data_IF_529976273989
#
_entry.id   IF_529976273989
#
_cell.length_a   1.000
_cell.length_b   1.000
_cell.length_c   1.000
_cell.angle_alpha   90.00
_cell.angle_beta   90.00
_cell.angle_gamma   90.00
#
_symmetry.space_group_name_H-M   'P 1'
#
loop_
_entity.id
_entity.type
_entity.pdbx_description
1 polymer ?
#
# COMPACT_ATOMS: atom_id res chain seq x y z
N UNK A 1 -10.40 9.53 8.65
CA UNK A 1 -10.50 8.94 8.16
C UNK A 1 -9.98 7.67 8.37
N UNK A 2 -10.64 6.44 7.51
CA UNK A 2 -9.96 5.10 7.34
C UNK A 2 -9.46 4.42 6.17
N UNK A 3 -8.67 3.81 5.71
CA UNK A 3 -7.84 3.42 4.47
C UNK A 3 -7.75 1.99 4.80
N UNK A 4 -8.48 0.83 4.19
CA UNK A 4 -7.85 -0.35 4.09
C UNK A 4 -6.60 -0.76 2.72
N UNK A 5 -5.52 -1.04 2.88
CA UNK A 5 -5.12 -1.55 1.92
C UNK A 5 -4.95 -3.12 1.61
N UNK A 6 -5.67 -3.35 0.46
CA UNK A 6 -5.46 -4.99 0.28
C UNK A 6 -4.36 -5.83 -0.57
N UNK A 7 -3.70 -6.65 -0.41
CA UNK A 7 -3.38 -7.64 -1.99
C UNK A 7 -3.35 -9.26 -0.81
N UNK A 8 -2.89 -9.66 -1.82
CA UNK A 8 -3.21 -11.19 -1.72
C UNK A 8 -2.53 -11.93 0.01
N UNK A 9 -1.35 -11.74 -0.21
CA UNK A 9 -0.49 -12.47 1.23
C UNK A 9 -0.19 -11.18 2.60
N UNK A 10 -0.33 -10.48 2.09
CA UNK A 10 -1.02 -8.93 3.03
C UNK A 10 0.94 -8.91 4.02
N UNK A 11 1.97 -9.34 3.10
CA UNK A 11 3.51 -9.75 3.60
C UNK A 11 4.59 -8.77 2.93
N UNK A 12 4.09 -7.98 1.45
CA UNK A 12 5.12 -7.12 0.90
C UNK A 12 4.28 -6.00 0.44
N UNK A 13 3.91 -5.97 -0.77
CA UNK A 13 3.54 -5.05 -1.31
C UNK A 13 2.40 -4.03 -0.22
N UNK A 14 0.74 -4.65 -0.36
CA UNK A 14 0.33 -3.77 1.08
C UNK A 14 1.01 -3.11 1.97
N UNK A 15 1.87 -4.09 2.89
CA UNK A 15 2.78 -3.30 3.77
C UNK A 15 3.62 -1.95 3.60
N UNK A 16 3.94 -2.22 2.47
CA UNK A 16 4.92 -1.02 2.10
C UNK A 16 3.73 0.04 2.14
N UNK A 17 3.08 -0.43 1.04
CA UNK A 17 1.77 1.39 0.94
C UNK A 17 1.16 1.38 2.00
N UNK A 18 1.14 0.40 3.35
CA UNK A 18 0.55 1.05 4.59
C UNK A 18 1.62 2.08 5.52
N UNK A 19 3.11 1.21 5.16
CA UNK A 19 3.90 2.00 5.84
C UNK A 19 4.03 3.59 5.28
N UNK A 20 4.18 3.82 3.55
CA UNK A 20 4.01 4.90 3.70
C UNK A 20 2.99 5.76 3.14
N UNK A 21 1.84 5.25 3.44
CA UNK A 21 0.41 6.17 3.60
C UNK A 21 0.39 6.77 4.77
N UNK A 22 1.09 5.62 5.89
CA UNK A 22 0.21 6.06 7.45
C UNK A 22 2.15 7.59 8.06
N UNK A 23 2.88 7.11 6.93
CA UNK A 23 4.27 7.99 7.36
C UNK A 23 3.63 9.26 6.92
N UNK A 24 2.82 9.50 5.69
CA UNK A 24 2.37 10.92 5.45
C UNK A 24 1.63 11.60 6.78
N UNK A 25 0.67 10.62 6.69
CA UNK A 25 -0.29 11.40 7.62
C UNK A 25 -0.55 10.51 8.73
N UNK A 26 0.10 11.08 10.23
CA UNK A 26 -0.52 10.23 11.19
C UNK A 26 -2.11 9.88 11.49
N UNK A 27 -2.83 10.94 11.38
CA UNK A 27 -4.01 11.42 11.99
C UNK A 27 -5.14 10.53 11.42
N UNK A 28 -4.53 9.65 10.24
CA UNK A 28 -5.30 8.48 8.83
C UNK A 28 -5.12 7.58 10.06
N UNK A 29 -6.30 6.69 9.94
CA UNK A 29 -5.80 5.01 10.50
C UNK A 29 -5.98 4.02 9.25
N UNK A 30 -4.83 3.64 8.72
CA UNK A 30 -4.39 2.89 7.93
C UNK A 30 -4.20 1.82 8.20
N UNK A 31 -4.98 0.57 7.37
CA UNK A 31 -4.74 -0.82 7.55
C UNK A 31 -4.55 -1.85 6.25
N UNK A 32 -3.44 -2.90 7.00
CA UNK A 32 -3.76 -3.19 5.20
C UNK A 32 -3.97 -4.79 5.60
N UNK A 33 -4.50 -5.87 5.01
CA UNK A 33 -4.94 -7.37 4.97
C UNK A 33 -5.09 -7.78 3.84
N UNK A 34 -4.87 -9.42 3.37
CA UNK A 34 -4.95 -10.08 2.39
C UNK A 34 -5.75 -11.35 2.60
N UNK A 35 -6.18 -11.31 1.51
CA UNK A 35 -7.65 -11.97 0.68
C UNK A 35 -6.59 -13.76 1.45
N UNK A 36 -5.70 -13.98 1.48
CA UNK A 36 -4.69 -15.37 1.64
C UNK A 36 -3.70 -14.45 2.85
N UNK A 37 -3.95 -13.81 3.53
CA UNK A 37 -2.82 -13.60 4.74
C UNK A 37 -2.00 -14.89 4.93
N UNK A 38 -0.65 -14.24 4.95
CA UNK A 38 0.15 -15.20 4.81
C UNK A 38 0.41 -15.22 6.28
N UNK A 39 0.78 -14.32 7.43
CA UNK A 39 0.51 -14.63 8.29
C UNK A 39 1.99 -14.08 9.08
N UNK A 40 2.84 -13.77 8.45
CA UNK A 40 3.89 -13.18 8.15
C UNK A 40 4.66 -12.13 7.70
N UNK A 41 5.46 -10.85 7.83
CA UNK A 41 6.10 -9.96 7.15
C UNK A 41 7.24 -10.63 5.98
N UNK A 42 7.01 -10.40 4.63
CA UNK A 42 8.56 -10.67 3.63
C UNK A 42 9.65 -9.42 4.57
N UNK A 43 10.65 -9.95 4.31
CA UNK A 43 11.51 -9.63 5.46
C UNK A 43 12.43 -9.07 3.95
N UNK A 44 12.06 -8.74 2.90
CA UNK A 44 12.40 -8.13 1.82
C UNK A 44 11.86 -7.17 1.83
N UNK A 45 10.17 -6.89 2.12
CA UNK A 45 10.04 -5.81 2.38
C UNK A 45 10.24 -4.70 3.59
N UNK A 46 10.56 -5.40 4.57
CA UNK A 46 11.17 -4.69 6.22
C UNK A 46 12.44 -4.12 5.32
N UNK A 47 13.05 -4.79 5.21
CA UNK A 47 14.64 -3.96 4.75
C UNK A 47 14.66 -2.74 3.68
N UNK A 48 13.71 -3.34 2.61
CA UNK A 48 13.51 -1.84 1.91
C UNK A 48 12.89 -1.26 2.48
N UNK A 49 11.99 -0.99 3.53
CA UNK A 49 11.24 0.55 4.05
C UNK A 49 12.57 0.31 5.17
N UNK A 50 13.07 -0.25 6.07
CA UNK A 50 14.23 0.47 6.61
C UNK A 50 15.17 1.30 6.29
N UNK A 51 15.31 0.68 4.88
CA UNK A 51 16.60 2.07 4.26
C UNK A 51 15.64 3.26 4.02
N UNK A 52 14.61 3.44 3.89
CA UNK A 52 14.06 4.54 3.21
C UNK A 52 13.38 5.53 5.12
N UNK A 53 13.67 4.80 6.26
CA UNK A 53 13.81 5.56 7.63
C UNK A 53 12.44 5.00 8.05
N UNK A 54 11.07 4.29 7.31
CA UNK A 54 10.16 3.65 7.94
C UNK A 54 10.27 1.98 8.39
N UNK A 55 9.79 2.01 9.33
CA UNK A 55 9.96 0.48 10.10
C UNK A 55 8.25 0.09 10.45
N UNK A 56 8.30 -0.96 9.38
CA UNK A 56 7.09 -1.32 9.36
C UNK A 56 7.22 -3.43 9.99
N UNK A 57 8.36 -3.17 10.57
CA UNK A 57 8.52 -4.84 11.53
C UNK A 57 7.68 -4.93 12.19
N UNK A 58 6.69 -3.83 13.26
CA UNK A 58 6.19 -4.51 14.03
C UNK A 58 4.24 -4.56 13.69
N UNK A 59 4.23 -4.38 11.93
CA UNK A 59 3.28 -4.66 10.79
C UNK A 59 2.73 -6.29 10.97
N UNK A 60 1.63 -6.50 11.38
CA UNK A 60 1.02 -7.78 11.48
C UNK A 60 0.21 -8.27 10.06
N UNK A 61 0.55 -9.58 9.54
CA UNK A 61 -0.44 -9.85 8.38
C UNK A 61 -1.32 -10.40 8.63
N UNK A 62 -2.38 -10.02 7.94
CA UNK A 62 -4.32 -10.02 9.05
C UNK A 62 -4.72 -10.28 7.85
N UNK A 63 -5.65 -11.47 7.75
CA UNK A 63 -6.82 -11.41 7.37
C UNK A 63 -8.04 -10.24 6.95
N UNK A 64 -8.51 -10.13 5.88
CA UNK A 64 -9.36 -9.29 5.42
C UNK A 64 -10.38 -9.45 5.77
N UNK A 65 -10.80 -10.83 6.56
CA UNK A 65 -12.04 -11.22 7.13
C UNK A 65 -12.68 -10.24 8.25
N UNK A 66 -11.22 -9.85 9.16
CA UNK A 66 -11.41 -8.68 10.28
C UNK A 66 -12.12 -7.78 9.80
N UNK A 67 -11.96 -6.90 8.22
CA UNK A 67 -12.54 -5.42 8.53
C UNK A 67 -13.71 -5.96 7.40
N UNK A 68 -14.38 -6.97 7.07
CA UNK A 68 -15.43 -6.81 6.17
C UNK A 68 -16.28 -5.97 6.17
N UNK A 69 -16.47 -6.00 7.90
CA UNK A 69 -17.75 -5.25 8.64
C UNK A 69 -17.84 -3.55 9.06
N UNK A 70 -16.46 -3.82 8.68
CA UNK A 70 -16.27 -1.44 9.03
C UNK A 70 -16.54 -1.46 7.99
N UNK A 71 -16.69 -0.29 8.13
CA UNK A 71 -17.01 1.04 7.24
C UNK A 71 -15.74 1.49 7.10
N UNK A 72 -14.86 2.00 5.65
CA UNK A 72 -13.85 2.27 4.87
C UNK A 72 -14.37 3.76 4.00
N UNK A 73 -13.38 4.57 4.43
CA UNK A 73 -13.68 5.46 3.25
C UNK A 73 -12.65 5.14 1.99
N UNK A 74 -11.74 4.61 1.92
CA UNK A 74 -11.27 3.72 0.75
C UNK A 74 -10.67 2.68 0.76
N UNK A 75 -10.75 1.86 -0.03
CA UNK A 75 -10.70 0.52 -0.20
C UNK A 75 -9.80 0.40 -1.40
N UNK A 76 -8.39 -0.18 -1.38
CA UNK A 76 -7.15 0.14 -2.47
C UNK A 76 -6.77 -1.01 -2.47
N UNK A 77 -6.80 -1.69 -3.51
CA UNK A 77 -6.01 -3.14 -3.53
C UNK A 77 -4.62 -3.12 -4.67
N UNK A 78 -4.01 -3.43 -4.36
CA UNK A 78 -2.39 -2.80 -4.81
C UNK A 78 -1.69 -4.26 -5.62
N UNK A 79 -2.46 -5.63 -5.84
CA UNK A 79 -2.16 -6.38 -6.20
C UNK A 79 -1.99 -6.47 -7.98
N UNK A 80 -1.08 -6.71 -8.93
CA UNK A 80 -0.78 -6.55 -9.86
C UNK A 80 -1.73 -7.62 -10.91
N UNK A 81 -2.44 -9.25 -10.28
CA UNK A 81 -2.98 -9.94 -11.09
C UNK A 81 -4.46 -9.04 -11.58
N UNK A 82 -4.81 -9.88 -12.60
CA UNK A 82 -6.11 -9.84 -13.32
C UNK A 82 -7.20 -10.51 -12.49
N UNK A 83 -6.59 -11.88 -11.93
CA UNK A 83 -7.54 -12.59 -11.28
C UNK A 83 -7.83 -12.00 -9.90
N UNK A 84 -7.28 -11.10 -9.12
CA UNK A 84 -7.66 -10.93 -7.90
C UNK A 84 -9.01 -10.14 -7.71
N UNK A 85 -9.14 -10.70 -6.92
CA UNK A 85 -10.98 -10.34 -6.90
C UNK A 85 -10.91 -9.21 -5.64
N UNK A 86 -11.59 -8.03 -5.50
CA UNK A 86 -11.96 -7.27 -4.31
C UNK A 86 -13.30 -8.26 -3.47
N UNK A 87 -13.03 -8.46 -2.15
CA UNK A 87 -13.88 -9.58 -1.08
C UNK A 87 -15.21 -8.39 -1.43
N UNK A 88 -16.31 -9.15 -0.96
CA UNK A 88 -17.73 -8.33 -0.80
C UNK A 88 -17.55 -7.92 0.60
N UNK A 89 -17.51 -6.68 0.93
CA UNK A 89 -17.71 -5.76 2.39
C UNK A 89 -19.00 -5.31 2.58
N UNK A 90 -19.46 -6.28 3.81
CA UNK A 90 -20.38 -5.67 4.66
C UNK A 90 -20.97 -4.55 4.70
N UNK A 91 -19.87 -3.74 5.64
CA UNK A 91 -19.91 -2.42 5.76
C UNK A 91 -19.80 -1.62 4.57
N UNK A 92 -20.04 -0.17 4.94
CA UNK A 92 -20.13 0.90 4.19
C UNK A 92 -18.71 0.91 3.55
N UNK A 93 -18.52 1.19 2.30
CA UNK A 93 -16.79 1.28 1.61
C UNK A 93 -17.91 2.67 0.39
N UNK A 94 -16.96 3.67 0.90
CA UNK A 94 -16.93 4.92 -0.07
C UNK A 94 -16.56 5.14 -1.20
N UNK A 95 -14.86 4.25 -1.55
CA UNK A 95 -14.36 4.69 -2.51
C UNK A 95 -13.87 3.33 -2.83
N UNK A 96 -13.29 2.89 -3.95
CA UNK A 96 -12.93 1.75 -4.21
C UNK A 96 -11.82 1.90 -5.37
N UNK A 97 -10.94 1.50 -5.50
CA UNK A 97 -9.76 1.91 -5.91
C UNK A 97 -8.80 0.60 -6.03
N UNK A 98 -7.46 0.71 -7.63
CA UNK A 98 -7.17 -0.17 -7.48
C UNK A 98 -5.39 0.45 -8.19
N UNK A 99 -4.39 0.39 -7.85
CA UNK A 99 -3.25 1.10 -7.67
C UNK A 99 -2.34 -0.60 -7.65
N UNK A 100 -2.17 -1.22 -8.58
CA UNK A 100 -1.63 -2.30 -9.07
C UNK A 100 0.29 -2.22 -8.72
N UNK A 101 1.01 -2.84 -8.45
CA UNK A 101 2.22 -2.67 -8.62
C UNK A 101 2.38 -4.48 -8.78
N UNK A 102 3.89 -4.94 -9.53
CA UNK A 102 4.70 -5.95 -9.37
C UNK A 102 4.83 -6.46 -8.53
N UNK A 103 4.70 -7.61 -7.98
CA UNK A 103 5.17 -8.38 -6.83
C UNK A 103 6.60 -8.88 -6.67
N UNK A 104 7.41 -8.06 -5.60
CA UNK A 104 9.16 -8.08 -5.93
C UNK A 104 9.47 -9.43 -5.01
N UNK A 105 8.29 -10.03 -4.34
CA UNK A 105 8.89 -11.41 -3.87
C UNK A 105 8.99 -12.72 -4.80
N UNK A 106 8.46 -11.91 -6.00
CA UNK A 106 8.31 -13.38 -7.24
C UNK A 106 9.80 -13.12 -7.98
N UNK A 107 10.71 -12.10 -7.49
CA UNK A 107 12.02 -11.30 -8.14
C UNK A 107 13.31 -13.15 -7.66
N UNK A 108 13.71 -13.79 -8.86
CA UNK A 108 14.71 -14.13 -9.15
C UNK A 108 15.89 -13.90 -9.33
N UNK A 109 16.93 -14.57 -8.73
CA UNK A 109 18.61 -14.04 -9.21
C UNK A 109 19.34 -13.93 -7.88
N UNK A 110 20.71 -13.55 -8.08
CA UNK A 110 21.07 -12.92 -7.30
C UNK A 110 20.33 -12.08 -5.87
N UNK A 111 21.24 -12.01 -5.18
CA UNK A 111 20.49 -10.78 -3.82
C UNK A 111 20.61 -9.74 -4.11
N UNK A 112 21.30 -9.05 -4.97
CA UNK A 112 21.57 -7.90 -5.29
C UNK A 112 20.61 -7.64 -6.20
N UNK A 113 20.05 -8.16 -7.44
CA UNK A 113 19.18 -8.22 -8.25
C UNK A 113 17.60 -8.35 -7.61
N UNK A 114 17.21 -9.39 -6.64
CA UNK A 114 16.26 -9.52 -5.69
C UNK A 114 16.19 -7.84 -4.88
N UNK A 115 16.76 -7.52 -4.40
CA UNK A 115 16.99 -6.14 -3.55
C UNK A 115 16.66 -4.71 -4.17
N UNK A 116 17.36 -5.20 -5.74
CA UNK A 116 17.18 -3.76 -6.62
C UNK A 116 15.24 -3.76 -6.77
N UNK A 117 14.67 -5.46 -7.24
CA UNK A 117 13.51 -5.43 -6.89
C UNK A 117 12.70 -4.75 -6.23
N UNK A 118 12.85 -5.16 -4.97
CA UNK A 118 12.47 -4.99 -3.53
C UNK A 118 12.55 -3.10 -4.04
N UNK A 119 13.78 -2.26 -4.07
CA UNK A 119 13.56 -0.66 -3.95
C UNK A 119 12.58 -0.24 -4.98
N UNK A 120 12.90 -0.94 -6.53
CA UNK A 120 12.00 -0.61 -7.72
C UNK A 120 10.64 -0.41 -7.23
N UNK A 121 9.59 -1.50 -6.80
CA UNK A 121 8.70 -1.67 -6.43
C UNK A 121 8.58 -0.45 -5.25
N UNK A 122 8.90 -0.71 -4.16
CA UNK A 122 9.04 0.51 -3.07
C UNK A 122 8.99 1.84 -3.24
N UNK A 123 10.34 2.22 -4.20
CA UNK A 123 10.04 3.72 -4.54
C UNK A 123 8.47 3.84 -5.80
N UNK A 124 7.88 3.20 -6.41
CA UNK A 124 7.08 3.19 -7.13
C UNK A 124 5.73 3.37 -6.23
N UNK A 125 6.00 2.47 -5.48
CA UNK A 125 4.47 2.52 -4.47
C UNK A 125 4.69 3.85 -3.66
N UNK A 126 5.54 4.07 -3.46
CA UNK A 126 5.83 5.68 -2.25
C UNK A 126 5.10 6.40 -3.50
N UNK A 127 5.69 6.77 -4.58
CA UNK A 127 5.17 7.69 -5.73
C UNK A 127 3.54 7.50 -5.56
N UNK A 128 2.96 6.53 -6.09
CA UNK A 128 1.68 6.45 -6.78
C UNK A 128 0.71 6.89 -5.28
N UNK A 129 1.38 6.30 -4.03
CA UNK A 129 0.67 6.48 -3.07
C UNK A 129 0.57 7.95 -2.53
N UNK A 130 1.74 9.16 -2.49
CA UNK A 130 2.29 10.25 -2.30
C UNK A 130 0.93 11.03 -3.12
N UNK A 131 0.96 10.73 -4.66
CA UNK A 131 -0.49 11.35 -5.54
C UNK A 131 -1.98 11.00 -4.79
N UNK A 132 -1.44 9.92 -4.36
CA UNK A 132 -2.95 9.28 -4.06
C UNK A 132 -3.47 10.80 -2.43
N UNK A 133 -2.77 10.65 -2.19
CA UNK A 133 -2.67 11.46 -0.40
C UNK A 133 -2.72 12.38 -0.90
N UNK A 134 -2.28 13.69 -1.89
CA UNK A 134 -2.15 14.66 -2.43
C UNK A 134 -3.75 14.73 -2.94
N UNK A 135 -3.94 14.16 -3.95
CA UNK A 135 -5.16 14.44 -4.47
C UNK A 135 -6.55 14.16 -4.02
N UNK A 136 -6.50 12.88 -3.13
CA UNK A 136 -7.67 12.55 -2.85
C UNK A 136 -7.82 12.78 -1.23
N UNK A 137 -6.62 12.90 -0.30
CA UNK A 137 -7.15 13.27 1.28
C UNK A 137 -6.78 14.31 1.48
N UNK A 138 -5.63 14.93 1.43
CA UNK A 138 -5.45 16.68 1.22
C UNK A 138 -5.90 17.60 0.22
N UNK A 139 -6.84 17.08 -0.89
CA UNK A 139 -7.77 17.57 -1.95
C UNK A 139 -6.87 18.93 -1.95
N UNK A 140 -5.63 18.80 -3.02
CA UNK A 140 -4.47 19.75 -3.39
C UNK A 140 -4.29 18.74 -4.97
N UNK A 141 -4.60 20.10 -5.20
CA UNK A 141 -4.09 19.93 -7.00
C UNK A 141 -2.07 19.38 -6.98
N UNK A 142 -2.04 18.30 -7.93
CA UNK A 142 -0.63 18.72 -7.61
C UNK A 142 0.37 19.45 -8.38
N UNK A 143 1.17 20.08 -7.79
CA UNK A 143 2.45 21.06 -7.95
C UNK A 143 2.38 21.30 -9.94
N UNK A 144 1.87 22.11 -9.77
CA UNK A 144 2.05 22.63 -11.05
C UNK A 144 3.18 23.22 -11.73
N UNK A 145 3.76 23.05 -13.21
CA UNK A 145 5.09 23.40 -12.77
C UNK A 145 5.03 25.22 -12.77
N UNK A 146 5.19 25.65 -11.96
CA UNK A 146 4.68 26.54 -11.74
C UNK A 146 4.32 27.43 -11.96
N UNK A 147 4.25 27.46 -12.11
CA UNK A 147 4.07 28.24 -12.20
C UNK A 147 3.40 28.46 -11.91
N UNK A 148 3.33 29.02 -11.56
CA UNK A 148 2.89 28.98 -10.62
C UNK A 148 2.26 29.57 -10.07
N UNK A 149 2.32 30.11 -10.55
CA UNK A 149 1.49 30.14 -10.41
C UNK A 149 0.95 30.65 -9.88
N UNK A 150 0.57 30.40 -9.88
CA UNK A 150 -0.59 30.37 -9.58
C UNK A 150 -0.62 29.76 -9.27
N UNK A 151 -0.63 30.09 -9.17
CA UNK A 151 -1.21 29.48 -8.09
C UNK A 151 -1.80 29.78 -7.58
#
# INVERSE_FOLDING_TARGET
MKILILCTGNSCRSQMAHGFLQSFDKEIVVCSAGTKAAGRLNAGAVKAMAEVGIDISEHTSDSVEMYLGEEWDYVITVCGGANETCPMFTGKVKNRLHIGFDDPSDAKGTSEFVESEFRRVRNEIKNRFWEFYIKEIKKQELPKCSCGGNS
#
